data_IF_172797539761
#
_entry.id   IF_172797539761
#
_cell.length_a   1.000
_cell.length_b   1.000
_cell.length_c   1.000
_cell.angle_alpha   90.00
_cell.angle_beta   90.00
_cell.angle_gamma   90.00
#
_symmetry.space_group_name_H-M   'P 1'
#
loop_
_entity.id
_entity.type
_entity.pdbx_description
1 polymer ?
#
# COMPACT_ATOMS: atom_id res chain seq x y z
N UNK A 1 23.32 -20.06 -3.58
CA UNK A 1 22.60 -18.99 -2.93
C UNK A 1 21.97 -18.13 -3.96
N UNK A 2 22.50 -17.64 -5.03
CA UNK A 2 23.03 -16.83 -5.77
C UNK A 2 22.05 -17.30 -6.99
N UNK A 3 21.71 -18.56 -7.02
CA UNK A 3 21.19 -19.26 -7.57
C UNK A 3 19.62 -19.18 -7.60
N UNK A 4 19.54 -19.36 -6.19
CA UNK A 4 18.44 -19.75 -5.76
C UNK A 4 17.52 -18.12 -5.32
N UNK A 5 18.32 -17.15 -5.42
CA UNK A 5 17.89 -15.65 -4.99
C UNK A 5 17.84 -15.44 -6.15
N UNK A 6 18.41 -15.09 -7.38
CA UNK A 6 17.61 -15.11 -8.64
C UNK A 6 16.31 -15.59 -9.29
N UNK A 7 16.02 -17.05 -8.69
CA UNK A 7 14.46 -17.60 -9.13
C UNK A 7 13.96 -16.96 -8.63
N UNK A 8 13.96 -16.80 -7.14
CA UNK A 8 13.16 -16.06 -6.41
C UNK A 8 12.83 -14.86 -6.93
N UNK A 9 13.97 -14.08 -6.86
CA UNK A 9 13.47 -12.63 -7.92
C UNK A 9 13.01 -12.61 -9.52
N UNK A 10 12.74 -13.81 -10.12
CA UNK A 10 12.01 -14.13 -11.08
C UNK A 10 11.37 -14.97 -11.00
N UNK A 11 10.34 -15.07 -9.84
CA UNK A 11 9.14 -16.01 -9.37
C UNK A 11 9.20 -17.56 -9.84
N UNK A 12 10.57 -17.97 -9.94
CA UNK A 12 10.68 -19.40 -9.72
C UNK A 12 10.60 -20.20 -8.89
N UNK A 13 9.59 -20.09 -8.02
CA UNK A 13 9.51 -20.35 -6.20
C UNK A 13 9.90 -22.32 -6.44
N UNK A 14 9.61 -22.37 -7.60
CA UNK A 14 9.48 -24.08 -7.69
C UNK A 14 11.18 -24.12 -7.87
N UNK A 15 11.86 -23.63 -8.75
CA UNK A 15 13.42 -23.50 -8.80
C UNK A 15 14.13 -23.16 -8.01
N UNK A 16 13.72 -22.08 -7.09
CA UNK A 16 14.24 -21.90 -5.82
C UNK A 16 14.15 -23.20 -4.90
N UNK A 17 12.80 -23.65 -4.68
CA UNK A 17 13.30 -24.66 -3.97
C UNK A 17 13.59 -26.07 -4.47
N UNK A 18 13.92 -26.04 -5.27
CA UNK A 18 15.13 -26.96 -5.52
C UNK A 18 16.02 -27.12 -5.59
N UNK A 19 16.70 -25.62 -5.99
CA UNK A 19 18.09 -25.93 -5.54
C UNK A 19 18.49 -25.65 -4.27
N UNK A 20 17.42 -25.15 -3.03
CA UNK A 20 17.42 -25.43 -1.23
C UNK A 20 17.48 -26.74 -1.29
N UNK A 21 16.49 -27.63 -1.91
CA UNK A 21 17.25 -28.87 -1.40
C UNK A 21 17.79 -29.79 -2.03
N UNK A 22 18.52 -29.08 -3.19
CA UNK A 22 19.76 -30.07 -3.60
C UNK A 22 20.59 -29.29 -2.35
N UNK A 23 20.96 -28.01 -2.33
CA UNK A 23 22.01 -27.69 -1.28
C UNK A 23 21.58 -28.51 -0.11
N UNK A 24 20.60 -29.00 0.75
CA UNK A 24 20.49 -30.19 1.65
C UNK A 24 20.81 -31.04 1.61
N UNK A 25 20.52 -31.91 0.35
CA UNK A 25 20.73 -32.88 -0.26
C UNK A 25 22.53 -33.08 -0.04
N UNK A 26 23.21 -32.38 -0.37
CA UNK A 26 24.42 -32.11 -1.19
C UNK A 26 25.22 -31.87 0.23
N UNK A 27 24.77 -32.07 1.68
CA UNK A 27 25.35 -31.78 3.07
C UNK A 27 25.05 -30.44 4.00
N UNK A 28 24.69 -28.93 3.02
CA UNK A 28 24.71 -28.06 3.23
C UNK A 28 24.05 -28.00 4.96
N UNK A 29 24.74 -26.63 5.48
CA UNK A 29 24.64 -26.79 6.69
C UNK A 29 23.33 -25.91 6.61
N UNK A 30 21.95 -26.48 6.52
CA UNK A 30 20.89 -25.78 6.35
C UNK A 30 20.61 -24.77 7.88
N UNK A 31 21.17 -24.86 8.71
CA UNK A 31 21.73 -23.81 9.94
C UNK A 31 21.98 -22.56 9.19
N UNK A 32 23.19 -22.24 8.17
CA UNK A 32 23.55 -21.38 7.75
C UNK A 32 22.50 -20.18 7.82
N UNK A 33 22.84 -18.64 8.42
CA UNK A 33 21.84 -18.03 8.52
C UNK A 33 21.54 -17.60 6.58
N UNK A 34 22.27 -17.52 5.90
CA UNK A 34 22.22 -17.26 4.53
C UNK A 34 21.13 -18.01 3.76
N UNK A 35 21.44 -19.16 3.77
CA UNK A 35 20.27 -20.71 3.74
C UNK A 35 19.24 -20.55 4.67
N UNK A 36 19.07 -20.07 5.84
CA UNK A 36 17.43 -19.68 6.27
C UNK A 36 16.75 -18.32 5.92
N UNK A 37 17.67 -17.29 5.38
CA UNK A 37 17.12 -16.60 4.51
C UNK A 37 16.52 -16.69 3.50
N UNK A 38 17.14 -17.21 2.87
CA UNK A 38 16.67 -18.08 1.23
C UNK A 38 15.12 -18.71 1.84
N UNK A 39 15.49 -19.30 2.69
CA UNK A 39 14.04 -20.53 3.22
C UNK A 39 13.01 -19.34 3.31
N UNK A 40 13.50 -18.77 4.02
CA UNK A 40 12.27 -17.50 4.97
C UNK A 40 11.69 -17.01 3.45
N UNK A 41 12.74 -16.34 2.69
CA UNK A 41 11.65 -15.25 1.47
C UNK A 41 10.88 -16.60 0.53
N UNK A 42 11.69 -17.89 0.20
CA UNK A 42 10.51 -18.96 -0.53
C UNK A 42 9.24 -18.92 0.48
N UNK A 43 9.31 -19.55 2.17
CA UNK A 43 8.21 -19.65 2.39
C UNK A 43 7.09 -18.10 2.43
N UNK A 44 7.91 -16.92 2.47
CA UNK A 44 6.74 -15.81 2.68
C UNK A 44 6.40 -15.45 1.06
N UNK A 45 7.55 -15.39 0.12
CA UNK A 45 6.46 -16.10 -1.08
C UNK A 45 5.30 -17.04 -1.38
N UNK A 46 5.68 -17.99 -0.55
CA UNK A 46 4.43 -18.95 -0.76
C UNK A 46 3.53 -19.18 0.33
N UNK A 47 3.19 -18.16 1.14
CA UNK A 47 2.20 -17.80 1.92
C UNK A 47 2.52 -18.62 3.40
N UNK A 48 3.43 -19.46 3.44
CA UNK A 48 4.08 -20.09 4.90
C UNK A 48 4.80 -18.80 5.19
N UNK A 49 3.84 -18.15 6.21
CA UNK A 49 4.24 -16.83 7.26
C UNK A 49 5.07 -17.33 8.17
N UNK A 50 4.11 -18.38 8.68
CA UNK A 50 4.90 -19.46 10.30
C UNK A 50 6.06 -19.88 10.22
N UNK A 51 6.59 -20.41 8.97
CA UNK A 51 7.73 -20.86 8.72
C UNK A 51 8.77 -19.81 8.13
N UNK A 52 8.39 -19.06 7.22
CA UNK A 52 9.09 -17.59 7.09
C UNK A 52 9.81 -16.93 8.31
N UNK A 53 8.74 -16.66 9.49
CA UNK A 53 9.04 -15.94 10.95
C UNK A 53 9.87 -17.10 11.58
N UNK A 54 10.00 -18.20 11.66
CA UNK A 54 10.76 -19.27 12.13
C UNK A 54 12.12 -18.78 11.45
N UNK A 55 12.12 -19.23 10.12
CA UNK A 55 13.33 -19.27 9.52
C UNK A 55 14.41 -17.64 9.34
N UNK A 56 13.32 -16.61 9.47
CA UNK A 56 14.13 -15.55 9.72
C UNK A 56 14.81 -15.20 11.62
N UNK A 57 14.02 -15.61 12.45
CA UNK A 57 14.39 -15.66 13.82
C UNK A 57 15.25 -16.27 14.24
N UNK A 58 15.43 -17.84 13.38
CA UNK A 58 16.98 -18.32 13.58
C UNK A 58 17.75 -17.98 12.69
N UNK A 59 17.99 -17.01 11.86
CA UNK A 59 18.75 -16.70 11.03
C UNK A 59 19.48 -15.50 12.12
N UNK A 60 18.59 -14.29 12.13
CA UNK A 60 18.90 -13.15 13.13
C UNK A 60 19.57 -13.34 14.54
N UNK A 61 19.15 -14.84 14.64
CA UNK A 61 20.12 -14.88 16.32
C UNK A 61 21.20 -15.48 15.97
N UNK A 62 21.79 -15.55 14.83
CA UNK A 62 23.09 -16.27 14.22
C UNK A 62 23.95 -14.75 13.91
N UNK A 63 23.46 -13.99 14.30
CA UNK A 63 23.92 -12.50 14.11
C UNK A 63 24.23 -12.01 12.87
N UNK A 64 23.73 -12.33 11.70
CA UNK A 64 24.71 -12.41 10.30
C UNK A 64 25.30 -10.87 9.98
N UNK A 65 26.17 -10.79 9.40
CA UNK A 65 26.53 -9.26 8.89
C UNK A 65 26.43 -8.99 7.56
N UNK A 66 25.02 -9.40 7.02
CA UNK A 66 24.70 -8.98 5.75
C UNK A 66 23.59 -8.18 5.94
N UNK A 67 23.14 -7.15 5.74
CA UNK A 67 22.07 -5.84 5.87
C UNK A 67 20.99 -6.50 5.39
N UNK A 68 21.27 -6.71 3.93
CA UNK A 68 19.68 -7.11 3.53
C UNK A 68 19.10 -8.31 4.18
N UNK A 69 19.55 -8.70 5.36
CA UNK A 69 18.68 -9.83 5.78
C UNK A 69 18.02 -9.19 6.95
N UNK A 70 18.70 -8.06 7.49
CA UNK A 70 17.50 -7.49 8.58
C UNK A 70 16.53 -6.40 7.51
N UNK A 71 16.97 -5.72 6.61
CA UNK A 71 15.71 -5.31 5.89
C UNK A 71 14.16 -6.15 5.45
N UNK A 72 15.10 -7.45 4.96
CA UNK A 72 13.84 -8.03 4.32
C UNK A 72 13.00 -9.07 5.65
N UNK A 73 13.57 -8.96 6.87
CA UNK A 73 13.26 -9.49 7.97
C UNK A 73 12.27 -8.58 8.22
N UNK A 74 12.55 -6.78 8.34
CA UNK A 74 11.79 -6.28 8.74
C UNK A 74 10.77 -5.32 7.93
N UNK A 75 10.27 -5.98 6.83
CA UNK A 75 9.94 -6.01 5.23
C UNK A 75 8.26 -7.37 5.77
N UNK A 76 9.09 -8.55 6.43
CA UNK A 76 7.81 -9.60 6.39
C UNK A 76 7.42 -9.05 7.97
N UNK A 77 7.70 -8.42 8.83
CA UNK A 77 7.70 -8.30 10.11
C UNK A 77 6.13 -7.09 9.82
N UNK A 78 6.79 -5.88 8.92
CA UNK A 78 5.62 -5.30 8.80
C UNK A 78 4.06 -5.12 7.79
N UNK A 79 4.57 -6.28 6.95
CA UNK A 79 3.59 -6.46 5.94
C UNK A 79 2.61 -7.52 7.07
N UNK A 80 2.86 -7.98 7.87
CA UNK A 80 2.17 -8.85 9.14
C UNK A 80 1.68 -8.07 10.58
N UNK A 81 1.87 -6.23 9.62
CA UNK A 81 1.46 -5.21 10.81
C UNK A 81 1.87 -5.35 11.90
N UNK A 82 3.43 -6.28 12.12
CA UNK A 82 4.04 -6.55 13.66
C UNK A 82 4.89 -5.19 13.40
N UNK A 83 4.64 -4.56 13.83
CA UNK A 83 5.56 -2.99 13.30
C UNK A 83 6.58 -3.03 14.65
N UNK A 84 5.93 -3.42 15.93
CA UNK A 84 7.03 -3.18 16.87
C UNK A 84 8.55 -4.11 16.49
N UNK A 85 8.05 -5.30 15.69
CA UNK A 85 8.71 -6.38 15.64
C UNK A 85 10.09 -5.97 14.69
N UNK A 86 8.95 -5.24 13.52
CA UNK A 86 10.07 -4.78 12.33
C UNK A 86 11.11 -3.58 12.95
N UNK A 87 10.46 -2.30 13.56
CA UNK A 87 11.28 -1.66 14.33
C UNK A 87 12.57 -1.96 15.33
N UNK A 88 12.38 -3.31 15.87
CA UNK A 88 13.39 -3.73 16.80
C UNK A 88 14.38 -4.12 15.33
N UNK A 89 14.52 -4.95 14.51
CA UNK A 89 14.91 -5.39 13.56
C UNK A 89 15.59 -4.44 12.28
N UNK A 90 15.26 -3.69 12.34
CA UNK A 90 15.41 -2.72 11.79
C UNK A 90 16.57 -1.41 12.29
N UNK A 91 16.16 -0.72 13.57
CA UNK A 91 17.21 -0.58 14.20
C UNK A 91 18.43 -1.55 15.00
N UNK A 92 18.42 -2.26 15.34
CA UNK A 92 19.18 -3.54 15.31
C UNK A 92 20.56 -3.69 14.33
N UNK A 93 19.96 -3.44 12.83
CA UNK A 93 20.92 -3.00 11.64
C UNK A 93 21.49 -1.91 12.01
N UNK A 94 20.99 -0.90 12.13
CA UNK A 94 21.43 0.52 12.30
C UNK A 94 22.55 0.82 13.26
N UNK A 95 22.28 -0.05 14.24
CA UNK A 95 23.20 -0.38 15.90
C UNK A 95 24.17 -0.58 15.82
N UNK A 96 24.48 -1.66 14.71
CA UNK A 96 25.66 -2.89 14.90
C UNK A 96 26.39 -2.07 14.03
N UNK A 97 27.84 -2.21 14.37
CA UNK A 97 29.16 -1.59 14.12
C UNK A 97 29.80 -2.55 12.65
N UNK A 98 29.35 -3.96 13.08
CA UNK A 98 29.62 -4.97 12.28
C UNK A 98 29.16 -5.50 10.63
N UNK A 99 27.66 -4.61 10.97
CA UNK A 99 27.20 -4.53 9.40
C UNK A 99 27.73 -2.76 8.73
N UNK A 100 28.52 -3.68 8.00
CA UNK A 100 29.45 -2.51 7.11
C UNK A 100 27.70 -1.85 5.91
N UNK A 101 27.61 -1.06 6.37
CA UNK A 101 26.25 -0.47 5.41
C UNK A 101 26.60 0.88 4.73
N UNK A 102 26.43 0.18 3.32
CA UNK A 102 26.82 1.63 2.38
C UNK A 102 25.74 2.75 2.81
N UNK A 103 25.94 3.37 1.65
CA UNK A 103 24.64 4.78 1.62
C UNK A 103 23.30 4.30 1.35
N UNK A 104 23.34 3.53 0.01
CA UNK A 104 22.08 2.87 -0.25
C UNK A 104 21.15 1.35 0.95
N UNK A 105 22.59 0.68 1.12
CA UNK A 105 21.85 -0.20 1.98
C UNK A 105 21.22 0.90 3.32
N UNK A 106 22.13 1.99 3.84
CA UNK A 106 21.45 2.96 5.01
C UNK A 106 20.08 2.84 4.60
N UNK A 107 20.30 3.89 3.43
CA UNK A 107 18.66 4.60 3.01
C UNK A 107 17.63 3.94 3.35
N UNK A 108 17.63 2.37 2.34
CA UNK A 108 16.92 1.21 2.82
C UNK A 108 16.12 0.77 4.49
N UNK A 109 17.07 0.80 4.87
CA UNK A 109 16.51 0.52 6.26
C UNK A 109 16.11 1.80 6.52
N UNK A 110 16.13 3.05 6.70
CA UNK A 110 16.14 4.46 7.61
C UNK A 110 14.70 4.62 6.84
N UNK A 111 14.51 4.18 5.83
CA UNK A 111 13.02 4.36 4.61
C UNK A 111 12.16 3.55 5.20
N UNK A 112 12.37 2.37 5.17
CA UNK A 112 11.60 1.31 5.68
C UNK A 112 11.14 1.70 7.23
N UNK A 113 12.02 1.94 7.96
CA UNK A 113 11.89 2.50 9.96
C UNK A 113 11.19 3.72 9.66
N UNK A 114 10.93 4.34 8.83
CA UNK A 114 10.07 5.78 8.98
C UNK A 114 9.16 5.33 8.16
N UNK A 115 8.85 4.17 7.52
CA UNK A 115 7.82 3.54 6.94
C UNK A 115 7.10 3.50 7.84
N UNK A 116 7.90 2.35 8.94
CA UNK A 116 7.14 1.43 9.89
C UNK A 116 6.56 2.46 10.69
N UNK A 117 7.10 3.47 11.38
CA UNK A 117 6.77 4.39 12.30
C UNK A 117 5.53 5.46 11.94
N UNK A 118 5.45 5.85 11.02
CA UNK A 118 4.36 6.44 10.32
C UNK A 118 2.71 5.46 9.90
N UNK A 119 3.04 3.87 9.84
CA UNK A 119 1.89 2.78 9.89
C UNK A 119 1.70 2.77 11.65
N UNK A 120 2.50 2.89 12.41
CA UNK A 120 2.10 2.51 13.83
C UNK A 120 0.93 2.97 14.03
N UNK A 121 0.41 2.50 15.40
CA UNK A 121 -0.71 2.66 15.62
C UNK A 121 -0.52 4.22 16.65
N UNK A 122 0.95 4.11 17.08
CA UNK A 122 1.30 5.47 18.02
C UNK A 122 2.37 6.15 17.41
N UNK A 123 1.99 6.28 15.64
CA UNK A 123 2.80 7.07 14.61
C UNK A 123 3.40 8.37 15.31
N UNK A 124 4.98 8.58 14.66
CA UNK A 124 5.39 9.80 15.14
C UNK A 124 6.20 10.23 14.05
N UNK A 125 5.31 10.95 13.34
CA UNK A 125 5.84 11.65 12.23
C UNK A 125 6.89 12.88 12.43
N UNK A 126 6.72 13.09 13.33
CA UNK A 126 8.29 13.74 13.43
C UNK A 126 9.69 13.15 14.10
N UNK A 127 9.71 11.88 14.43
CA UNK A 127 11.19 10.51 14.47
C UNK A 127 10.78 10.23 12.87
N UNK A 128 9.82 9.72 12.44
CA UNK A 128 10.23 9.50 10.78
C UNK A 128 10.63 10.65 9.83
N UNK A 129 10.71 11.90 10.26
CA UNK A 129 11.88 12.95 9.42
C UNK A 129 13.04 12.95 10.18
N UNK A 130 13.14 12.66 11.17
CA UNK A 130 14.58 12.75 11.77
C UNK A 130 14.94 11.44 10.87
N UNK A 131 14.47 10.40 11.06
CA UNK A 131 14.99 9.32 10.51
C UNK A 131 15.25 9.93 8.32
N UNK A 132 14.40 10.00 7.75
CA UNK A 132 15.04 10.43 6.80
C UNK A 132 15.62 11.85 6.43
N UNK A 133 15.93 12.60 7.23
CA UNK A 133 17.12 13.20 7.35
C UNK A 133 18.18 13.16 7.38
N UNK A 134 18.44 11.60 7.97
CA UNK A 134 19.71 10.68 8.03
C UNK A 134 20.30 10.20 6.94
N UNK A 135 19.06 10.16 5.94
CA UNK A 135 19.52 9.64 4.28
C UNK A 135 20.08 10.63 3.57
N UNK A 136 21.19 10.09 3.10
CA UNK A 136 22.51 10.91 1.87
C UNK A 136 21.84 11.84 0.67
N UNK A 137 21.36 12.93 0.72
CA UNK A 137 21.22 14.11 0.13
C UNK A 137 21.26 13.72 -1.53
N UNK A 138 22.38 12.97 -2.12
CA UNK A 138 22.25 12.34 -3.14
C UNK A 138 20.96 11.57 -3.34
N UNK A 139 20.34 10.66 -2.51
CA UNK A 139 18.71 10.05 -2.10
C UNK A 139 17.93 10.80 -2.32
N UNK A 140 17.93 11.84 -2.41
CA UNK A 140 16.29 13.05 -1.92
C UNK A 140 15.45 12.71 -3.24
N UNK A 141 16.25 12.34 -4.56
CA UNK A 141 15.48 12.24 -5.49
C UNK A 141 14.84 11.19 -5.88
N UNK A 142 15.00 9.97 -4.63
CA UNK A 142 13.97 9.12 -4.99
C UNK A 142 12.47 9.03 -4.57
N UNK A 143 11.68 8.41 -5.33
CA UNK A 143 10.50 8.41 -5.25
C UNK A 143 9.76 7.95 -3.79
N UNK A 144 10.29 6.54 -3.56
CA UNK A 144 10.03 6.33 -2.07
C UNK A 144 10.74 7.45 -1.06
N UNK A 145 11.00 7.74 -1.06
CA UNK A 145 11.80 9.21 0.19
C UNK A 145 11.04 10.01 -0.01
N UNK A 146 10.71 10.23 -1.35
CA UNK A 146 9.63 12.06 -1.32
C UNK A 146 8.31 11.29 -0.78
N UNK A 147 7.84 10.00 -1.68
CA UNK A 147 6.75 9.41 -1.00
C UNK A 147 6.09 9.49 0.76
N UNK A 148 7.60 9.07 1.40
CA UNK A 148 7.59 8.84 2.74
C UNK A 148 7.87 10.22 3.58
N UNK A 149 8.76 11.20 3.00
CA UNK A 149 9.10 12.22 3.47
C UNK A 149 7.30 13.19 3.56
N UNK A 150 6.59 13.12 1.92
CA UNK A 150 5.56 13.88 1.95
C UNK A 150 4.56 13.23 3.13
N UNK A 151 4.01 12.07 3.03
CA UNK A 151 3.06 11.42 4.22
C UNK A 151 3.80 11.81 5.55
N UNK A 152 4.78 12.32 6.33
CA UNK A 152 5.72 12.49 7.64
C UNK A 152 4.95 13.45 7.35
N UNK A 153 5.45 14.77 6.47
CA UNK A 153 5.14 16.19 6.50
C UNK A 153 3.84 16.51 6.71
N UNK A 154 2.56 15.70 6.18
CA UNK A 154 1.32 16.37 6.16
C UNK A 154 0.84 15.35 7.71
N UNK A 155 1.51 14.69 8.20
CA UNK A 155 1.16 14.48 9.26
C UNK A 155 1.48 15.26 10.39
N UNK A 156 2.31 16.21 10.25
CA UNK A 156 3.03 17.28 11.53
C UNK A 156 2.11 18.85 10.35
N UNK A 157 0.80 18.47 10.14
CA UNK A 157 0.23 19.33 9.15
C UNK A 157 1.22 21.18 8.23
N UNK A 158 2.56 19.98 7.74
CA UNK A 158 3.64 20.69 6.88
C UNK A 158 3.13 20.40 5.36
N UNK A 159 1.57 20.05 5.12
CA UNK A 159 0.92 19.75 3.66
C UNK A 159 1.48 20.31 2.58
N UNK A 160 1.30 21.81 2.76
CA UNK A 160 2.12 22.37 1.71
C UNK A 160 3.93 21.81 1.36
N UNK A 161 4.78 21.67 2.08
CA UNK A 161 6.12 21.48 1.93
C UNK A 161 6.16 20.07 1.02
N UNK A 162 5.19 19.06 1.69
CA UNK A 162 5.00 17.49 1.21
C UNK A 162 4.90 18.25 -0.24
N UNK A 163 3.52 18.80 -0.65
CA UNK A 163 3.08 19.05 -2.05
C UNK A 163 4.29 19.80 -2.89
N UNK A 164 4.68 20.49 -2.21
CA UNK A 164 6.13 20.54 -3.25
C UNK A 164 7.26 20.20 -3.72
N UNK A 165 7.52 19.27 -2.58
CA UNK A 165 8.58 17.85 -2.45
C UNK A 165 7.91 16.76 -3.94
N UNK A 166 6.25 16.40 -3.65
CA UNK A 166 6.07 15.38 -4.73
C UNK A 166 5.60 16.16 -6.16
N UNK A 167 5.53 17.02 -6.33
CA UNK A 167 5.44 17.97 -7.40
C UNK A 167 6.66 17.84 -8.11
N UNK A 168 8.03 18.42 -7.24
CA UNK A 168 8.56 18.11 -7.91
C UNK A 168 9.54 16.61 -8.78
N UNK A 169 9.02 15.72 -7.52
CA UNK A 169 9.34 14.55 -8.08
C UNK A 169 8.96 13.94 -9.38
N UNK A 170 7.23 14.17 -9.41
CA UNK A 170 6.46 14.04 -10.36
C UNK A 170 6.97 14.97 -11.96
N UNK A 171 7.50 15.48 -11.84
CA UNK A 171 8.19 16.42 -13.13
C UNK A 171 9.19 15.54 -13.64
N UNK A 172 10.04 14.79 -12.94
CA UNK A 172 11.46 14.18 -13.32
C UNK A 172 10.92 12.61 -13.10
N UNK A 173 9.82 12.05 -12.94
CA UNK A 173 9.54 10.93 -12.61
C UNK A 173 9.65 10.13 -14.03
N UNK A 174 9.96 8.69 -14.46
CA UNK A 174 9.91 8.66 -16.22
C UNK A 174 9.19 7.39 -16.05
N UNK A 175 9.46 6.40 -15.04
CA UNK A 175 8.94 5.17 -14.47
C UNK A 175 7.31 5.62 -14.29
N UNK A 176 6.61 4.47 -15.48
CA UNK A 176 5.33 4.88 -15.09
C UNK A 176 4.53 4.76 -13.45
N UNK A 177 5.03 3.52 -12.74
CA UNK A 177 4.35 3.25 -11.82
C UNK A 177 4.49 4.23 -10.08
N UNK A 178 5.99 4.28 -10.40
CA UNK A 178 6.20 5.14 -8.95
C UNK A 178 5.90 6.93 -9.73
N UNK A 179 5.84 7.48 -10.70
CA UNK A 179 4.77 8.58 -11.43
C UNK A 179 3.66 8.52 -10.70
N UNK A 180 2.86 6.93 -10.94
CA UNK A 180 0.92 7.12 -10.99
C UNK A 180 1.12 7.22 -9.63
N UNK A 181 1.97 6.42 -8.34
CA UNK A 181 2.19 6.85 -7.09
C UNK A 181 2.39 8.31 -6.75
N UNK A 182 3.31 9.03 -7.10
CA UNK A 182 3.46 10.41 -6.82
C UNK A 182 2.27 11.32 -7.44
N UNK A 183 1.68 10.73 -8.64
CA UNK A 183 0.26 11.41 -8.88
C UNK A 183 -0.79 11.59 -7.90
N UNK A 184 -1.07 10.70 -7.50
CA UNK A 184 -1.95 10.46 -6.29
C UNK A 184 -1.79 11.15 -5.01
N UNK A 185 -0.55 10.60 -4.34
CA UNK A 185 -0.16 11.42 -3.13
C UNK A 185 0.00 13.15 -3.29
N UNK A 186 0.43 13.92 -4.67
CA UNK A 186 0.09 14.90 -4.90
C UNK A 186 -0.94 15.47 -4.86
N UNK A 187 -2.23 14.71 -5.45
CA UNK A 187 -3.54 14.75 -5.29
C UNK A 187 -4.15 15.20 -4.26
N UNK A 188 -3.85 14.25 -3.33
CA UNK A 188 -4.13 13.93 -1.94
C UNK A 188 -3.21 15.81 -1.27
N UNK A 189 -2.30 15.54 -1.37
CA UNK A 189 -1.33 16.93 -0.68
C UNK A 189 -2.45 18.32 -1.13
N UNK A 190 -2.63 18.25 -2.25
CA UNK A 190 -3.05 19.56 -3.15
C UNK A 190 -4.41 19.52 -2.42
N UNK A 191 -5.35 18.74 -2.31
CA UNK A 191 -6.76 18.72 -1.43
C UNK A 191 -6.56 18.86 -0.08
N UNK A 192 -6.01 18.68 0.53
CA UNK A 192 -5.31 19.10 1.55
C UNK A 192 -4.75 20.49 2.13
N UNK A 193 -4.24 20.94 1.30
CA UNK A 193 -4.21 22.36 0.67
C UNK A 193 -4.98 23.29 0.40
N UNK A 194 -6.20 22.70 -0.03
CA UNK A 194 -7.22 23.69 -0.58
C UNK A 194 -7.11 23.65 -1.66
N UNK A 195 -5.90 23.25 -3.07
CA UNK A 195 -5.84 23.46 -4.14
C UNK A 195 -6.61 22.61 -5.13
N UNK A 196 -8.01 22.70 -4.59
CA UNK A 196 -8.85 21.77 -5.34
C UNK A 196 -8.55 21.73 -6.91
N UNK A 197 -8.54 22.92 -7.94
CA UNK A 197 -8.84 22.58 -9.59
C UNK A 197 -7.14 21.79 -9.67
N UNK A 198 -5.90 22.21 -8.76
CA UNK A 198 -4.87 21.01 -8.90
C UNK A 198 -5.11 19.90 -8.71
N UNK A 199 -5.28 19.63 -7.65
CA UNK A 199 -5.95 18.09 -7.03
C UNK A 199 -6.72 17.41 -8.65
N UNK A 200 -7.94 17.67 -8.94
CA UNK A 200 -8.71 17.71 -10.11
C UNK A 200 -7.58 17.15 -10.76
N UNK A 201 -6.42 18.39 -11.45
CA UNK A 201 -6.00 18.00 -12.75
C UNK A 201 -4.58 16.62 -12.36
N UNK A 202 -4.27 16.58 -11.48
CA UNK A 202 -3.06 15.43 -11.02
C UNK A 202 -3.82 14.26 -10.91
N UNK A 203 -5.21 14.00 -10.32
CA UNK A 203 -5.92 12.38 -10.52
C UNK A 203 -6.54 12.48 -11.94
N UNK A 204 -6.74 13.38 -12.59
CA UNK A 204 -7.12 13.13 -14.22
C UNK A 204 -5.83 13.09 -14.71
N UNK A 205 -4.78 12.88 -14.37
CA UNK A 205 -3.27 12.79 -15.36
C UNK A 205 -3.26 11.37 -14.51
N UNK A 206 -3.08 11.05 -12.77
CA UNK A 206 -3.39 9.61 -12.68
C UNK A 206 -4.43 8.85 -13.19
N UNK A 207 -5.26 8.78 -13.73
CA UNK A 207 -6.27 7.84 -14.33
C UNK A 207 -6.22 7.49 -15.75
N UNK A 208 -5.71 8.77 -16.19
CA UNK A 208 -4.87 8.38 -17.80
C UNK A 208 -3.93 7.40 -17.82
N UNK A 209 -2.81 7.46 -16.90
CA UNK A 209 -1.64 6.37 -16.88
C UNK A 209 -1.94 5.23 -16.16
N UNK A 210 -2.87 5.32 -15.13
CA UNK A 210 -3.76 3.91 -14.37
C UNK A 210 -4.13 2.93 -15.96
N UNK A 211 -5.37 3.74 -16.39
CA UNK A 211 -6.19 3.35 -17.62
C UNK A 211 -5.06 2.82 -18.73
N UNK A 212 -4.05 3.09 -18.84
CA UNK A 212 -3.05 2.90 -19.66
C UNK A 212 -2.08 1.93 -19.60
N UNK A 213 -1.56 1.75 -18.10
CA UNK A 213 -0.97 1.25 -17.89
C UNK A 213 -1.57 -0.52 -17.76
N UNK A 214 -2.95 -0.34 -17.23
CA UNK A 214 -3.62 -1.19 -17.06
C UNK A 214 -4.67 -1.93 -18.43
N UNK A 215 -4.05 -1.29 -19.55
CA UNK A 215 -5.15 -1.78 -20.71
C UNK A 215 -6.23 -1.44 -20.45
N UNK A 216 -6.84 -0.60 -19.40
CA UNK A 216 -8.63 -0.76 -19.21
C UNK A 216 -8.91 0.33 -20.09
N UNK A 217 -10.14 -0.23 -20.90
CA UNK A 217 -10.91 0.65 -21.95
C UNK A 217 -12.48 1.24 -20.83
N UNK A 218 -12.16 1.96 -20.17
CA UNK A 218 -13.12 2.47 -19.12
C UNK A 218 -14.60 2.96 -19.77
N UNK A 219 -14.80 3.27 -21.25
CA UNK A 219 -15.82 3.15 -21.52
C UNK A 219 -16.50 1.84 -22.04
N UNK A 220 -16.08 0.84 -22.29
CA UNK A 220 -16.35 -0.18 -22.70
C UNK A 220 -17.51 -0.46 -21.41
N UNK A 221 -18.86 -1.38 -21.80
CA UNK A 221 -19.73 -2.39 -21.55
C UNK A 221 -19.35 -3.40 -20.41
N UNK A 222 -19.18 -3.56 -19.47
CA UNK A 222 -19.61 -4.80 -18.40
C UNK A 222 -20.31 -5.74 -18.82
N UNK A 223 -19.77 -7.02 -19.07
CA UNK A 223 -20.30 -7.95 -19.22
C UNK A 223 -21.89 -8.38 -18.16
N UNK A 224 -23.18 -8.62 -18.83
CA UNK A 224 -24.21 -8.61 -17.83
C UNK A 224 -24.05 -9.34 -16.35
N UNK A 225 -23.86 -11.05 -16.18
CA UNK A 225 -23.11 -12.00 -15.25
C UNK A 225 -22.10 -11.12 -14.65
N UNK A 226 -21.45 -10.58 -14.83
CA UNK A 226 -20.38 -10.55 -13.77
C UNK A 226 -20.63 -8.73 -13.40
N UNK A 227 -20.97 -8.21 -14.22
CA UNK A 227 -22.00 -7.03 -13.21
C UNK A 227 -22.96 -7.36 -12.46
N UNK A 228 -23.76 -8.37 -12.57
CA UNK A 228 -24.55 -9.04 -11.39
C UNK A 228 -24.31 -9.51 -10.56
N UNK A 229 -23.11 -10.32 -10.44
CA UNK A 229 -22.31 -10.48 -9.69
C UNK A 229 -21.63 -9.76 -8.47
N UNK A 230 -20.73 -8.87 -9.35
CA UNK A 230 -20.17 -8.06 -8.41
C UNK A 230 -21.27 -6.93 -7.77
N UNK A 231 -22.36 -6.56 -8.07
CA UNK A 231 -23.67 -6.13 -7.58
C UNK A 231 -23.83 -7.10 -6.37
N UNK A 232 -24.14 -8.32 -6.66
CA UNK A 232 -24.36 -9.31 -5.39
C UNK A 232 -24.01 -9.15 -4.54
N UNK A 233 -22.32 -9.46 -4.64
CA UNK A 233 -21.11 -9.12 -3.64
C UNK A 233 -20.83 -7.91 -2.36
N UNK A 234 -21.86 -6.98 -3.65
CA UNK A 234 -21.79 -5.13 -2.75
C UNK A 234 -22.98 -5.46 -2.09
N UNK A 235 -24.07 -5.64 -2.22
CA UNK A 235 -25.48 -6.69 -1.15
C UNK A 235 -24.66 -7.03 0.03
N UNK A 236 -24.03 -7.85 -0.79
CA UNK A 236 -24.17 -9.16 0.41
C UNK A 236 -23.29 -8.48 1.38
N UNK A 237 -22.13 -7.65 1.08
CA UNK A 237 -21.15 -6.92 1.79
C UNK A 237 -22.12 -5.90 2.78
N UNK A 238 -23.19 -5.62 2.11
CA UNK A 238 -23.85 -4.20 2.37
C UNK A 238 -24.74 -4.98 3.85
N UNK A 239 -25.22 -6.06 3.86
CA UNK A 239 -26.36 -6.78 4.14
C UNK A 239 -25.55 -7.16 5.33
N UNK A 240 -24.27 -7.04 5.20
CA UNK A 240 -23.72 -7.66 6.93
C UNK A 240 -23.41 -6.46 7.75
N UNK A 241 -23.60 -5.01 7.72
CA UNK A 241 -23.39 -4.05 7.91
C UNK A 241 -24.31 -4.19 9.37
N UNK A 242 -23.87 -3.69 9.97
CA UNK A 242 -24.93 -3.13 11.45
C UNK A 242 -26.05 -2.07 11.02
N UNK A 243 -27.25 -3.14 11.66
CA UNK A 243 -28.97 -2.20 11.66
C UNK A 243 -28.52 -1.10 11.00
N UNK A 244 -27.82 0.43 12.12
CA UNK A 244 -27.95 1.31 11.76
C UNK A 244 -27.28 1.88 10.92
N UNK A 245 -26.25 1.17 10.26
CA UNK A 245 -26.05 1.92 8.88
C UNK A 245 -25.98 1.03 8.02
N UNK A 246 -26.82 -0.37 8.06
CA UNK A 246 -27.66 -0.63 6.85
C UNK A 246 -28.73 0.34 6.41
N UNK A 247 -29.32 1.18 7.33
CA UNK A 247 -30.57 1.60 7.25
C UNK A 247 -30.14 2.95 6.55
N UNK A 248 -28.84 3.68 6.24
CA UNK A 248 -28.33 5.10 5.86
C UNK A 248 -28.07 4.46 4.23
N UNK A 249 -27.57 3.07 3.44
CA UNK A 249 -27.42 2.79 2.70
C UNK A 249 -28.15 1.78 1.90
N UNK A 250 -29.53 1.33 2.47
CA UNK A 250 -29.79 0.26 2.23
C UNK A 250 -30.85 0.87 1.11
N UNK A 251 -31.25 1.72 0.54
CA UNK A 251 -32.17 2.69 -0.37
C UNK A 251 -31.85 2.76 -1.56
N UNK A 252 -29.90 3.22 -1.64
CA UNK A 252 -29.24 3.98 -2.67
C UNK A 252 -29.28 2.62 -3.92
N UNK A 253 -29.48 3.10 -5.18
CA UNK A 253 -29.44 2.54 -6.58
C UNK A 253 -28.09 2.08 -6.44
N UNK A 254 -27.95 1.28 -6.64
CA UNK A 254 -26.33 0.47 -6.85
C UNK A 254 -25.85 0.20 -8.50
N UNK A 255 -24.91 0.98 -8.80
CA UNK A 255 -24.51 0.82 -10.15
C UNK A 255 -22.47 0.30 -10.51
N UNK A 256 -22.60 -0.90 -11.20
CA UNK A 256 -21.13 -1.16 -11.26
C UNK A 256 -20.55 -0.23 -12.47
N UNK A 257 -19.70 -0.05 -12.49
CA UNK A 257 -18.58 0.96 -13.98
C UNK A 257 -17.11 0.17 -14.05
N UNK A 258 -16.82 -0.05 -14.75
CA UNK A 258 -15.50 0.13 -14.98
C UNK A 258 -14.23 0.38 -14.25
N UNK A 259 -14.24 1.82 -14.56
CA UNK A 259 -13.51 2.76 -13.74
C UNK A 259 -13.86 3.95 -13.38
N UNK A 260 -13.59 5.00 -12.31
CA UNK A 260 -13.88 6.23 -11.88
C UNK A 260 -13.87 7.45 -12.91
N UNK A 261 -15.24 7.74 -13.26
CA UNK A 261 -15.35 8.62 -14.92
C UNK A 261 -14.49 10.26 -14.31
N UNK A 262 -14.03 10.54 -15.39
CA UNK A 262 -13.91 12.19 -15.33
C UNK A 262 -14.37 13.04 -15.10
N UNK A 263 -15.62 12.84 -14.94
CA UNK A 263 -16.69 13.69 -14.41
C UNK A 263 -17.11 13.61 -12.88
N UNK A 264 -16.67 12.67 -12.43
CA UNK A 264 -16.78 12.25 -11.30
C UNK A 264 -15.31 13.03 -10.30
N UNK A 265 -14.46 12.56 -11.00
CA UNK A 265 -12.78 13.34 -10.92
C UNK A 265 -13.28 14.76 -9.90
N UNK A 266 -13.90 15.33 -11.68
CA UNK A 266 -14.12 16.74 -11.56
C UNK A 266 -15.23 17.03 -10.33
N UNK A 267 -16.08 16.36 -9.75
CA UNK A 267 -16.51 16.22 -8.57
C UNK A 267 -15.92 16.41 -7.15
N UNK A 268 -15.00 16.12 -7.42
CA UNK A 268 -13.77 15.72 -6.12
C UNK A 268 -14.23 14.60 -5.53
N UNK A 269 -14.25 13.25 -6.63
CA UNK A 269 -14.37 11.51 -6.07
C UNK A 269 -12.89 11.32 -6.33
N UNK A 270 -12.42 10.53 -4.91
CA UNK A 270 -11.03 10.06 -5.81
C UNK A 270 -11.02 8.87 -6.77
N UNK A 271 -9.78 9.54 -7.56
CA UNK A 271 -9.72 8.32 -9.02
C UNK A 271 -9.31 6.95 -9.04
N UNK A 272 -9.39 6.43 -7.51
CA UNK A 272 -8.95 5.03 -6.88
C UNK A 272 -9.52 3.99 -6.29
N UNK A 273 -10.57 4.80 -6.12
CA UNK A 273 -12.17 4.32 -5.32
C UNK A 273 -12.59 3.47 -6.05
N UNK A 274 -12.34 1.97 -5.20
CA UNK A 274 -13.50 0.95 -5.63
C UNK A 274 -14.91 1.28 -4.94
N UNK A 275 -15.03 1.74 -4.52
CA UNK A 275 -16.44 2.23 -3.70
C UNK A 275 -16.78 4.02 -3.66
N UNK A 276 -17.81 4.38 -4.29
CA UNK A 276 -17.98 5.78 -4.21
C UNK A 276 -19.35 5.80 -3.71
N UNK A 277 -19.86 6.67 -3.07
CA UNK A 277 -21.20 7.25 -2.66
C UNK A 277 -21.48 8.36 -3.15
N UNK A 278 -22.24 8.59 -4.39
CA UNK A 278 -23.01 9.83 -4.79
C UNK A 278 -23.85 10.39 -3.87
N UNK A 279 -23.36 11.61 -4.13
CA UNK A 279 -24.69 12.23 -3.63
C UNK A 279 -23.93 13.52 -2.54
N UNK A 280 -24.26 13.94 -1.60
CA UNK A 280 -24.11 15.15 -0.87
C UNK A 280 -24.02 14.86 0.42
N UNK A 281 -22.45 14.53 0.91
CA UNK A 281 -22.12 14.33 2.32
C UNK A 281 -22.59 14.81 3.26
N UNK A 282 -22.30 14.30 4.49
CA UNK A 282 -23.08 14.78 6.26
C UNK A 282 -21.52 16.30 5.87
N UNK A 283 -22.46 17.30 6.80
CA UNK A 283 -21.60 18.33 7.20
C UNK A 283 -22.10 18.71 8.41
N UNK A 284 -21.69 19.97 9.25
CA UNK A 284 -21.65 20.55 10.32
C UNK A 284 -23.57 20.84 10.34
N UNK A 285 -23.99 21.26 9.13
CA UNK A 285 -24.88 22.53 9.14
C UNK A 285 -26.08 21.24 8.32
N UNK A 286 -25.84 20.11 7.78
CA UNK A 286 -26.70 19.34 7.16
C UNK A 286 -26.85 17.81 6.81
N UNK A 287 -27.52 17.02 7.27
CA UNK A 287 -27.85 15.50 7.12
C UNK A 287 -27.06 15.03 5.99
N UNK A 288 -26.44 13.99 5.38
CA UNK A 288 -25.89 13.71 4.35
C UNK A 288 -27.40 13.30 3.84
N UNK A 289 -27.13 13.34 1.94
CA UNK A 289 -27.69 12.81 0.98
C UNK A 289 -27.18 11.89 -0.02
N UNK A 290 -27.62 10.13 0.25
CA UNK A 290 -26.67 9.28 -0.50
C UNK A 290 -27.70 9.12 -1.43
N UNK A 291 -27.52 9.44 -2.84
CA UNK A 291 -27.88 9.52 -4.13
C UNK A 291 -27.96 8.00 -5.19
N UNK A 292 -26.43 7.14 -4.75
CA UNK A 292 -26.41 6.28 -5.17
C UNK A 292 -25.12 5.41 -4.82
N UNK A 293 -24.61 4.44 -4.79
CA UNK A 293 -23.77 3.69 -4.46
C UNK A 293 -22.92 3.43 -6.15
N UNK A 294 -21.85 3.42 -6.48
CA UNK A 294 -20.79 3.15 -7.96
C UNK A 294 -19.67 2.23 -7.24
N UNK A 295 -19.70 1.05 -7.71
CA UNK A 295 -19.05 0.08 -7.57
C UNK A 295 -17.85 0.01 -9.07
N UNK A 296 -16.64 -0.01 -8.56
CA UNK A 296 -15.79 -0.12 -9.79
C UNK A 296 -14.83 -1.44 -10.04
N UNK A 297 -15.48 -1.63 -11.22
CA UNK A 297 -15.33 -3.66 -11.55
C UNK A 297 -13.26 -3.46 -11.55
N UNK A 298 -12.34 -2.68 -12.37
CA UNK A 298 -11.24 -2.60 -12.68
C UNK A 298 -10.59 -2.16 -12.02
N UNK A 299 -10.72 -1.25 -10.92
CA UNK A 299 -10.41 -0.81 -9.48
C UNK A 299 -10.09 -1.98 -8.52
N UNK A 300 -11.25 -2.35 -8.20
CA UNK A 300 -11.34 -3.97 -7.62
C UNK A 300 -10.21 -4.91 -7.94
N UNK A 301 -10.30 -4.99 -9.31
CA UNK A 301 -9.21 -5.85 -9.53
C UNK A 301 -7.75 -5.51 -10.07
N UNK A 302 -7.55 -4.21 -10.04
CA UNK A 302 -6.04 -3.51 -9.80
C UNK A 302 -5.63 -3.63 -8.18
N UNK A 303 -6.15 -3.67 -7.01
CA UNK A 303 -6.08 -4.40 -5.97
C UNK A 303 -6.32 -5.34 -5.40
N UNK A 304 -6.03 -6.37 -5.70
CA UNK A 304 -6.59 -7.84 -5.69
C UNK A 304 -5.72 -9.06 -6.17
N UNK A 305 -4.99 -9.69 -5.92
CA UNK A 305 -4.36 -10.47 -6.20
C UNK A 305 -5.11 -12.05 -6.62
N UNK A 306 -6.52 -12.04 -5.83
CA UNK A 306 -7.38 -13.48 -6.58
C UNK A 306 -9.00 -12.35 -5.76
N UNK A 307 -9.79 -14.03 -6.91
CA UNK A 307 -11.01 -13.62 -7.01
C UNK A 307 -11.74 -13.65 -5.48
N UNK A 308 -10.68 -14.05 -4.76
CA UNK A 308 -11.35 -14.55 -3.27
C UNK A 308 -11.46 -13.53 -2.53
N UNK A 309 -10.67 -12.07 -2.52
CA UNK A 309 -10.27 -11.11 -2.16
C UNK A 309 -11.44 -9.91 -1.98
N UNK A 310 -12.28 -10.21 -3.36
CA UNK A 310 -12.90 -8.86 -4.00
C UNK A 310 -14.06 -8.59 -2.78
N UNK A 311 -14.41 -9.24 -2.18
CA UNK A 311 -15.30 -8.68 -0.94
C UNK A 311 -14.96 -7.88 0.11
N UNK A 312 -13.32 -8.72 0.45
CA UNK A 312 -12.20 -7.57 1.58
C UNK A 312 -12.28 -6.34 0.59
N UNK A 313 -11.63 -5.87 -0.29
CA UNK A 313 -11.42 -4.55 -1.24
C UNK A 313 -13.02 -3.91 -1.26
N UNK A 314 -13.89 -4.41 -1.62
CA UNK A 314 -15.18 -3.43 -1.11
C UNK A 314 -15.48 -3.38 0.05
N UNK A 315 -15.05 -3.97 0.99
CA UNK A 315 -15.60 -3.87 2.81
C UNK A 315 -14.57 -2.68 3.22
N UNK A 316 -13.17 -2.56 2.40
CA UNK A 316 -12.03 -1.43 2.75
C UNK A 316 -12.67 0.11 2.52
N UNK A 317 -13.06 -0.05 0.66
CA UNK A 317 -13.30 1.11 0.09
C UNK A 317 -14.68 1.48 1.10
N UNK A 318 -15.59 0.52 1.30
CA UNK A 318 -16.96 0.83 1.28
C UNK A 318 -16.76 1.48 2.73
N UNK A 319 -15.93 1.03 4.01
CA UNK A 319 -15.49 2.05 5.53
C UNK A 319 -15.09 3.20 5.25
N UNK A 320 -14.39 3.16 3.96
CA UNK A 320 -13.82 4.64 4.07
C UNK A 320 -14.78 5.91 3.76
N UNK A 321 -15.71 5.02 2.43
CA UNK A 321 -16.68 5.84 1.99
C UNK A 321 -17.77 6.03 3.43
N UNK A 322 -18.07 5.19 4.00
CA UNK A 322 -19.21 5.45 5.26
C UNK A 322 -18.35 6.62 6.42
N UNK A 323 -17.21 6.62 6.58
CA UNK A 323 -16.27 7.62 7.38
C UNK A 323 -16.35 8.86 6.77
N UNK A 324 -16.01 9.05 5.14
CA UNK A 324 -16.21 10.55 4.52
C UNK A 324 -17.17 10.73 4.13
N UNK A 325 -18.55 9.80 3.94
CA UNK A 325 -19.75 10.70 3.70
C UNK A 325 -20.80 10.68 5.29
N UNK A 326 -20.70 10.10 5.77
CA UNK A 326 -21.82 10.05 7.05
C UNK A 326 -21.30 10.14 8.31
N UNK A 327 -19.80 10.75 8.59
CA UNK A 327 -19.60 10.95 9.56
C UNK A 327 -19.10 10.02 10.54
N UNK A 328 -19.26 8.83 10.17
CA UNK A 328 -19.43 7.45 11.14
C UNK A 328 -17.90 7.44 11.39
N UNK A 329 -17.40 8.12 13.04
CA UNK A 329 -16.44 7.63 13.76
C UNK A 329 -16.25 6.25 14.45
N UNK A 330 -15.18 5.30 13.86
CA UNK A 330 -14.70 4.00 14.73
C UNK A 330 -15.46 2.70 14.34
N UNK A 331 -15.92 2.81 12.83
CA UNK A 331 -15.97 1.50 12.31
C UNK A 331 -15.15 0.82 12.21
N UNK A 332 -14.51 1.18 11.73
CA UNK A 332 -12.52 0.77 11.79
C UNK A 332 -12.01 0.49 13.10
N UNK A 333 -11.67 -0.53 13.87
CA UNK A 333 -10.80 -0.36 15.00
C UNK A 333 -9.85 -0.66 14.57
N UNK A 334 -8.52 0.61 14.40
CA UNK A 334 -7.35 0.64 14.08
C UNK A 334 -6.86 0.87 12.97
N UNK A 335 -6.59 1.96 12.30
CA UNK A 335 -6.20 2.22 11.51
C UNK A 335 -4.56 3.10 12.20
#
# INVERSE_FOLDING_TARGET
MDQARAALEQGDFEGAQRLLEAAATGGANMEDPRLLHLGALLAWAGGDIDEAVSSFERALAAKPVEPRLYVDAGELYADMMNFDDAEDVLRTALEREDLELNKEDRAEVLLLLAQTRLAHLDADPEEALELLDQIDPSLHTDPAWVSVRAAALAGLGRAEEGEGLLAGAVERETDPEAGAELLYQLGLAQRATGKVDAAVESWLALRRRDLAQLEVDADAELEADERDDLQRQLEDVLESLPDPVLKLVATAPIRVERWVSEAMIRGGYDPRSAVIFEGRPSTDDAAAELQGIVLFRDMIVAEIDSDEEIADAIVESLVNELDRFFDIEGLVPGV
#
